data_IF_456050518664
#
_entry.id   IF_456050518664
#
_cell.length_a   1.000
_cell.length_b   1.000
_cell.length_c   1.000
_cell.angle_alpha   90.00
_cell.angle_beta   90.00
_cell.angle_gamma   90.00
#
_symmetry.space_group_name_H-M   'P 1'
#
loop_
_entity.id
_entity.type
_entity.pdbx_description
1 polymer ?
#
# COMPACT_ATOMS: atom_id res chain seq x y z
N UNK A 1 -3.61 5.15 21.10
CA UNK A 1 -4.34 3.41 21.10
C UNK A 1 -2.97 3.22 20.69
N UNK A 2 -2.35 1.96 21.17
CA UNK A 2 -1.77 0.93 21.10
C UNK A 2 -1.97 -0.42 20.14
N UNK A 3 -2.15 0.02 18.79
CA UNK A 3 -2.61 -0.91 17.58
C UNK A 3 -1.34 -1.84 17.96
N UNK A 4 -0.75 -2.79 19.09
CA UNK A 4 -0.08 -3.42 20.28
C UNK A 4 0.22 -4.62 19.08
N UNK A 5 1.40 -5.08 18.12
CA UNK A 5 1.81 -5.86 18.06
C UNK A 5 1.23 -7.24 18.43
N UNK A 6 0.04 -7.62 18.27
CA UNK A 6 -0.69 -9.19 18.18
C UNK A 6 -1.01 -9.23 16.81
N UNK A 7 -0.16 -10.13 16.72
CA UNK A 7 -0.36 -10.86 15.38
C UNK A 7 -1.09 -11.90 15.43
N UNK A 8 -2.24 -11.83 15.07
CA UNK A 8 -3.41 -12.82 15.05
C UNK A 8 -2.62 -14.31 14.45
N UNK A 9 -3.42 -15.73 14.83
CA UNK A 9 -2.88 -16.44 13.85
C UNK A 9 -2.78 -16.58 12.63
N UNK A 10 -3.37 -16.19 12.53
CA UNK A 10 -3.39 -15.83 10.39
C UNK A 10 -3.35 -15.18 9.82
N UNK A 11 -2.81 -14.05 10.09
CA UNK A 11 -2.88 -12.66 9.40
C UNK A 11 -1.89 -11.43 10.66
N UNK A 12 -1.14 -10.84 9.86
CA UNK A 12 -0.46 -9.78 10.54
C UNK A 12 -1.49 -8.67 10.84
N UNK A 13 -1.60 -7.99 11.95
CA UNK A 13 -2.18 -6.48 12.12
C UNK A 13 -1.98 -5.74 11.57
N UNK A 14 -0.80 -5.33 11.06
CA UNK A 14 0.00 -4.37 10.21
C UNK A 14 0.50 -4.33 9.60
N UNK A 15 0.95 -3.68 8.35
CA UNK A 15 1.73 -3.61 7.05
C UNK A 15 3.24 -4.00 7.99
N UNK A 16 3.90 -2.89 8.79
CA UNK A 16 5.24 -3.71 9.18
C UNK A 16 5.53 -4.54 9.77
N UNK A 17 4.34 -6.03 10.09
CA UNK A 17 4.71 -6.73 11.00
C UNK A 17 4.29 -8.06 9.47
N UNK A 18 4.01 -7.50 8.49
CA UNK A 18 4.14 -8.48 7.40
C UNK A 18 5.15 -9.82 6.92
N UNK A 19 6.64 -8.88 7.24
CA UNK A 19 7.84 -9.25 6.56
C UNK A 19 8.14 -10.62 7.80
N UNK A 20 8.04 -9.89 8.81
CA UNK A 20 8.37 -11.26 9.55
C UNK A 20 7.04 -12.27 10.45
N UNK A 21 5.82 -11.72 9.56
CA UNK A 21 4.94 -13.24 10.08
C UNK A 21 5.02 -14.14 8.73
N UNK A 22 5.28 -13.29 7.90
CA UNK A 22 5.62 -14.59 6.27
C UNK A 22 6.40 -15.57 6.54
N UNK A 23 6.05 -16.79 5.78
CA UNK A 23 7.01 -18.04 5.97
C UNK A 23 8.29 -17.56 5.61
N UNK A 24 9.29 -18.50 6.47
CA UNK A 24 10.88 -18.20 6.67
C UNK A 24 10.96 -19.86 4.94
N UNK A 25 12.13 -19.91 4.09
CA UNK A 25 12.12 -20.67 3.10
C UNK A 25 12.32 -19.68 1.79
N UNK A 26 11.81 -20.40 0.52
CA UNK A 26 11.25 -20.22 -0.57
C UNK A 26 10.11 -19.32 -0.48
N UNK A 27 9.98 -18.34 -0.41
CA UNK A 27 8.76 -17.04 -0.16
C UNK A 27 8.67 -16.22 -1.27
N UNK A 28 7.64 -15.72 -1.71
CA UNK A 28 7.66 -14.62 -2.61
C UNK A 28 6.35 -13.42 -2.34
N UNK A 29 6.45 -12.38 -1.69
CA UNK A 29 5.19 -11.52 -1.58
C UNK A 29 5.07 -10.48 -2.34
N UNK A 30 4.11 -10.60 -3.03
CA UNK A 30 3.56 -9.78 -4.08
C UNK A 30 2.68 -8.61 -3.56
N UNK A 31 3.01 -7.94 -3.93
CA UNK A 31 2.04 -6.46 -3.59
C UNK A 31 1.73 -5.26 -4.43
N UNK A 32 0.48 -5.34 -4.82
CA UNK A 32 -0.02 -5.19 -5.57
C UNK A 32 -0.71 -3.52 -5.00
N UNK A 33 -0.06 -2.78 -5.41
CA UNK A 33 0.09 -1.46 -5.31
C UNK A 33 -1.56 -0.56 -5.34
N UNK A 34 -2.16 0.02 -4.14
CA UNK A 34 -3.10 0.71 -4.12
C UNK A 34 -4.58 -0.38 -3.70
N UNK A 35 -4.56 -1.63 -4.27
CA UNK A 35 -5.70 -2.63 -4.18
C UNK A 35 -6.60 -2.43 -2.42
N UNK A 36 -7.41 -2.46 -2.84
CA UNK A 36 -8.72 -2.47 -1.71
C UNK A 36 -9.06 -3.83 -1.74
N UNK A 37 -9.79 -4.13 -0.66
CA UNK A 37 -10.69 -5.22 -0.41
C UNK A 37 -11.98 -5.48 -1.65
N UNK A 38 -12.31 -4.20 -2.26
CA UNK A 38 -13.30 -4.22 -3.22
C UNK A 38 -12.62 -5.16 -4.64
N UNK A 39 -10.85 -3.97 -4.65
CA UNK A 39 -10.54 -4.54 -5.97
C UNK A 39 -10.12 -5.76 -6.18
N UNK A 40 -9.81 -6.58 -4.68
CA UNK A 40 -9.41 -7.75 -4.28
C UNK A 40 -10.74 -8.83 -4.81
N UNK A 41 -11.77 -8.25 -4.58
CA UNK A 41 -13.07 -9.23 -4.16
C UNK A 41 -13.39 -9.31 -6.41
N UNK A 42 -13.19 -8.21 -6.63
CA UNK A 42 -12.88 -8.38 -8.31
C UNK A 42 -12.25 -9.43 -9.07
N UNK A 43 -10.90 -9.01 -8.42
CA UNK A 43 -9.92 -9.95 -8.92
C UNK A 43 -9.71 -11.72 -8.91
N UNK A 44 -10.40 -12.24 -7.23
CA UNK A 44 -10.58 -13.30 -7.17
C UNK A 44 -11.31 -13.87 -7.63
N UNK A 45 -12.28 -13.39 -8.50
CA UNK A 45 -13.38 -13.77 -9.37
C UNK A 45 -12.58 -14.50 -10.51
N UNK A 46 -11.16 -14.47 -10.93
CA UNK A 46 -10.66 -14.42 -12.08
C UNK A 46 -9.24 -15.80 -11.83
N UNK A 47 -9.34 -15.79 -10.55
CA UNK A 47 -7.90 -16.44 -9.95
C UNK A 47 -8.54 -18.32 -9.37
N UNK A 48 -8.82 -18.61 -11.22
CA UNK A 48 -9.57 -20.18 -11.58
C UNK A 48 -8.06 -20.89 -10.78
N UNK A 49 -8.40 -22.56 -10.13
CA UNK A 49 -8.14 -23.06 -9.03
C UNK A 49 -7.00 -22.84 -8.88
N UNK A 50 -7.14 -21.64 -8.06
CA UNK A 50 -5.86 -21.05 -6.92
C UNK A 50 -6.46 -21.14 -5.90
N UNK A 51 -6.36 -21.84 -4.80
CA UNK A 51 -6.66 -22.13 -3.14
C UNK A 51 -5.96 -20.96 -2.38
N UNK A 52 -6.81 -20.14 -1.73
CA UNK A 52 -5.91 -19.69 -0.92
C UNK A 52 -6.70 -19.24 0.30
N UNK A 53 -6.13 -18.65 1.59
CA UNK A 53 -6.30 -17.96 2.49
C UNK A 53 -6.78 -17.06 2.27
N UNK A 54 -7.98 -16.09 3.13
CA UNK A 54 -8.41 -14.51 2.74
C UNK A 54 -8.51 -14.24 4.07
N UNK A 55 -7.45 -12.99 4.50
CA UNK A 55 -7.54 -12.31 5.54
C UNK A 55 -7.14 -11.23 5.31
N UNK A 56 -7.35 -9.98 6.15
CA UNK A 56 -6.86 -8.98 6.40
C UNK A 56 -6.06 -8.44 6.96
N UNK A 57 -5.17 -7.11 6.74
CA UNK A 57 -3.98 -6.24 7.53
C UNK A 57 -4.45 -4.57 7.68
N UNK A 58 -3.97 -4.16 8.59
CA UNK A 58 -4.13 -2.56 8.77
C UNK A 58 -3.12 -2.10 8.08
N UNK A 59 -2.97 -1.15 6.80
CA UNK A 59 -2.00 -0.13 6.30
C UNK A 59 -2.48 0.99 6.97
N UNK A 60 -1.04 1.42 6.86
CA UNK A 60 -0.21 2.91 7.36
C UNK A 60 -0.99 3.83 7.16
N UNK A 61 -1.16 4.66 8.92
CA UNK A 61 -2.18 5.85 8.15
C UNK A 61 -1.38 7.34 8.63
N UNK A 62 -1.20 7.87 7.57
CA UNK A 62 -2.26 8.32 6.25
C UNK A 62 -1.35 7.34 5.40
N UNK A 63 -2.63 6.69 4.48
CA UNK A 63 -2.70 5.61 3.44
C UNK A 63 -1.76 6.17 1.83
N UNK A 64 -0.80 6.92 2.50
CA UNK A 64 0.48 7.03 1.04
C UNK A 64 1.15 5.95 1.06
N UNK A 65 1.72 5.72 -0.26
CA UNK A 65 2.36 4.67 -0.94
C UNK A 65 3.62 4.86 -0.79
N UNK A 66 4.28 6.05 -0.32
CA UNK A 66 5.86 5.81 0.27
C UNK A 66 6.05 5.64 1.46
N UNK A 67 5.38 5.52 2.79
CA UNK A 67 4.90 5.60 3.81
C UNK A 67 4.42 3.78 4.00
N UNK A 68 3.48 3.70 3.74
CA UNK A 68 3.30 2.32 3.68
C UNK A 68 4.25 1.35 2.75
N UNK A 69 4.67 1.36 2.07
CA UNK A 69 4.92 0.41 1.28
C UNK A 69 6.26 0.28 1.53
N UNK A 70 7.58 1.36 1.72
CA UNK A 70 8.12 0.79 2.61
C UNK A 70 8.47 0.46 4.37
N UNK A 71 6.82 0.88 5.04
CA UNK A 71 6.76 0.27 6.11
C UNK A 71 6.36 -1.35 5.87
N UNK A 72 5.78 -1.66 5.02
CA UNK A 72 5.62 -2.93 4.41
C UNK A 72 6.87 -3.69 3.93
N UNK A 73 7.76 -3.20 3.39
CA UNK A 73 8.89 -4.16 2.88
C UNK A 73 10.04 -4.06 3.93
N UNK A 74 10.04 -3.31 4.63
CA UNK A 74 11.27 -2.90 5.55
C UNK A 74 10.96 -4.03 6.65
N UNK A 75 9.73 -3.91 7.35
CA UNK A 75 9.17 -3.86 9.03
C UNK A 75 9.73 -3.20 9.74
N UNK A 76 9.93 -1.58 8.95
CA UNK A 76 10.03 -0.79 9.87
C UNK A 76 8.66 0.53 10.00
N UNK A 77 8.60 1.45 11.07
CA UNK A 77 7.50 1.57 11.30
C UNK A 77 8.07 3.55 10.54
N UNK A 78 7.06 4.21 10.24
CA UNK A 78 7.79 5.63 9.82
C UNK A 78 8.00 6.49 10.07
N UNK A 79 8.58 6.40 11.62
CA UNK A 79 9.71 7.37 12.29
C UNK A 79 11.24 6.47 12.26
N UNK A 80 11.55 5.30 11.42
CA UNK A 80 12.70 4.61 11.85
C UNK A 80 12.74 4.54 9.96
N UNK A 81 12.08 5.11 9.48
CA UNK A 81 12.31 5.27 8.12
C UNK A 81 13.56 6.99 7.77
N UNK A 82 14.43 6.50 6.71
CA UNK A 82 15.62 7.47 6.80
C UNK A 82 14.42 8.85 5.93
N UNK A 83 13.85 8.32 5.12
CA UNK A 83 12.91 9.52 3.80
C UNK A 83 11.86 8.61 3.74
N UNK A 84 10.30 9.04 4.91
CA UNK A 84 9.33 8.37 4.68
C UNK A 84 8.09 8.49 3.99
N UNK A 85 8.52 9.97 3.02
CA UNK A 85 7.72 10.37 2.08
C UNK A 85 7.99 10.21 0.53
N UNK A 86 9.18 9.29 0.18
CA UNK A 86 9.54 8.89 -0.76
C UNK A 86 10.20 7.44 -0.92
N UNK A 87 10.04 6.63 -2.28
CA UNK A 87 10.08 5.18 -2.33
C UNK A 87 11.45 5.07 -2.61
N UNK A 88 12.82 5.93 -2.71
CA UNK A 88 14.16 6.15 -2.71
C UNK A 88 14.42 4.54 -1.93
N UNK A 89 14.58 4.40 -0.78
CA UNK A 89 15.15 3.61 0.47
C UNK A 89 14.15 2.23 0.09
N UNK A 90 13.06 1.94 -0.88
CA UNK A 90 12.44 1.21 -0.80
C UNK A 90 12.93 -0.57 -0.69
N UNK A 91 13.48 -0.57 -1.92
CA UNK A 91 14.38 -1.56 -2.28
C UNK A 91 15.32 -1.68 -1.27
N UNK A 92 16.47 -1.14 -1.27
CA UNK A 92 17.06 -1.16 -0.27
C UNK A 92 16.29 -1.69 1.63
N UNK A 93 15.53 -0.90 1.81
CA UNK A 93 14.70 -1.43 2.74
C UNK A 93 14.19 -2.81 3.45
N UNK A 94 13.92 -3.43 1.86
CA UNK A 94 13.24 -4.65 1.61
C UNK A 94 14.49 -5.75 1.60
N UNK A 95 15.79 -5.60 0.88
CA UNK A 95 16.86 -6.00 1.18
C UNK A 95 18.17 -6.21 2.51
N UNK A 96 18.17 -5.40 3.58
CA UNK A 96 18.06 -5.25 4.85
C UNK A 96 17.12 -5.57 5.67
N UNK A 97 15.58 -6.11 5.73
CA UNK A 97 14.99 -6.76 6.01
C UNK A 97 15.23 -8.28 5.65
N UNK A 98 15.65 -8.85 4.15
CA UNK A 98 15.68 -10.15 4.04
C UNK A 98 17.22 -10.36 4.61
N UNK A 99 17.65 -9.54 4.85
CA UNK A 99 19.36 -9.89 5.18
C UNK A 99 19.03 -9.76 6.61
N UNK A 100 18.00 -10.00 7.53
CA UNK A 100 17.93 -9.88 9.07
C UNK A 100 17.56 -10.94 8.82
N UNK A 101 16.29 -11.56 7.78
CA UNK A 101 15.89 -12.72 7.92
C UNK A 101 17.43 -14.02 7.02
N UNK A 102 18.31 -13.81 7.26
CA UNK A 102 19.12 -14.63 6.95
C UNK A 102 19.19 -15.36 5.37
N UNK A 103 18.65 -14.34 4.11
CA UNK A 103 18.84 -14.26 3.48
C UNK A 103 19.91 -13.53 2.49
N UNK A 104 20.54 -14.21 1.97
CA UNK A 104 21.92 -13.63 1.27
C UNK A 104 21.58 -12.52 -0.48
N UNK A 105 22.46 -11.73 -0.44
CA UNK A 105 21.92 -10.86 -1.53
C UNK A 105 21.48 -11.78 -2.86
N UNK A 106 21.78 -12.61 -3.28
CA UNK A 106 21.96 -13.39 -4.62
C UNK A 106 20.76 -14.14 -4.32
N UNK A 107 20.39 -14.51 -3.03
CA UNK A 107 18.44 -14.82 -2.64
C UNK A 107 17.41 -14.43 -2.57
N UNK A 108 17.94 -13.09 -2.38
CA UNK A 108 16.83 -12.03 -2.61
C UNK A 108 16.79 -11.04 -3.62
N UNK A 109 14.78 -11.03 -4.23
CA UNK A 109 14.90 -10.54 -5.42
C UNK A 109 13.61 -9.05 -4.66
N UNK A 110 14.01 -8.18 -5.16
CA UNK A 110 13.43 -7.01 -5.17
C UNK A 110 13.03 -6.56 -6.97
N UNK A 111 11.53 -6.89 -7.34
CA UNK A 111 11.14 -6.88 -8.71
C UNK A 111 10.00 -6.01 -9.06
N UNK A 112 9.67 -5.41 -9.99
CA UNK A 112 8.36 -4.89 -10.42
C UNK A 112 7.92 -5.32 -11.58
N UNK A 113 6.73 -5.82 -11.78
CA UNK A 113 5.62 -6.24 -12.48
C UNK A 113 5.20 -7.83 -12.75
N UNK A 114 4.81 -7.69 -13.86
CA UNK A 114 4.48 -9.38 -13.83
C UNK A 114 5.62 -11.06 -14.16
N UNK A 115 6.80 -10.21 -14.61
CA UNK A 115 7.83 -11.29 -14.79
C UNK A 115 9.31 -11.14 -14.51
N UNK A 116 9.06 -11.38 -12.88
CA UNK A 116 10.14 -10.99 -12.14
C UNK A 116 11.08 -11.56 -12.69
N UNK A 117 12.96 -11.55 -12.36
CA UNK A 117 13.95 -12.26 -13.08
C UNK A 117 14.03 -13.39 -11.82
N UNK A 118 13.32 -14.06 -11.56
CA UNK A 118 13.48 -15.27 -10.74
C UNK A 118 15.11 -16.20 -11.10
N UNK A 119 15.81 -16.62 -10.24
CA UNK A 119 16.82 -17.55 -10.04
C UNK A 119 16.72 -18.86 -9.40
N UNK A 120 17.41 -20.01 -9.70
CA UNK A 120 17.36 -20.82 -9.21
C UNK A 120 18.13 -20.55 -7.51
N UNK A 121 18.90 -19.45 -7.70
CA UNK A 121 19.00 -18.79 -6.29
C UNK A 121 18.04 -18.28 -5.13
N UNK A 122 17.31 -17.84 -6.18
CA UNK A 122 16.32 -16.64 -5.44
C UNK A 122 15.23 -17.70 -4.34
N UNK A 123 15.49 -16.95 -3.10
CA UNK A 123 14.68 -17.84 -2.08
C UNK A 123 13.31 -17.08 -1.48
N UNK A 124 14.01 -15.76 -1.27
CA UNK A 124 12.82 -14.04 -0.78
C UNK A 124 12.69 -13.37 -1.84
N UNK A 125 11.51 -13.23 -2.65
CA UNK A 125 11.01 -12.02 -3.05
C UNK A 125 10.01 -11.52 -2.65
N UNK A 126 10.29 -10.25 -3.08
CA UNK A 126 9.02 -8.34 -2.90
C UNK A 126 8.69 -8.55 -4.71
N UNK A 127 7.74 -8.36 -5.04
CA UNK A 127 7.49 -8.02 -5.99
C UNK A 127 5.96 -7.31 -6.00
N UNK A 128 6.03 -5.93 -7.07
CA UNK A 128 5.26 -4.92 -6.96
C UNK A 128 4.66 -4.95 -8.41
N UNK A 129 3.63 -4.98 -8.01
CA UNK A 129 2.35 -4.56 -9.27
C UNK A 129 1.58 -3.30 -9.12
N UNK A 130 1.66 -2.14 -9.78
CA UNK A 130 1.34 -1.19 -10.02
C UNK A 130 0.29 -0.42 -10.26
N UNK A 131 -0.56 -1.74 -11.15
CA UNK A 131 -1.46 -1.58 -12.03
C UNK A 131 -2.92 -0.79 -11.15
N UNK A 132 -2.84 -0.96 -10.37
CA UNK A 132 -4.33 -0.60 -9.56
C UNK A 132 -4.36 0.60 -9.23
N UNK A 133 -2.93 1.24 -8.51
CA UNK A 133 -2.83 2.88 -8.43
C UNK A 133 -2.64 3.59 -9.44
N UNK A 134 -2.06 2.83 -11.01
CA UNK A 134 -2.26 3.23 -11.99
C UNK A 134 -3.51 3.73 -12.62
N UNK A 135 -4.67 2.89 -12.53
CA UNK A 135 -5.82 2.81 -12.49
C UNK A 135 -6.50 3.75 -11.63
N UNK A 136 -6.50 3.80 -10.11
CA UNK A 136 -6.86 4.98 -9.42
C UNK A 136 -6.89 6.19 -9.74
N UNK A 137 -5.34 6.37 -10.22
CA UNK A 137 -5.14 7.57 -10.30
C UNK A 137 -6.03 8.15 -11.66
N UNK A 138 -6.36 7.47 -12.76
CA UNK A 138 -6.39 7.56 -14.28
C UNK A 138 -8.48 7.80 -14.11
N UNK A 139 -8.47 7.26 -13.09
CA UNK A 139 -10.26 7.33 -12.82
C UNK A 139 -10.88 8.45 -12.79
N UNK A 140 -11.71 8.66 -13.68
CA UNK A 140 -12.83 9.41 -13.89
C UNK A 140 -14.06 8.98 -13.67
N UNK A 141 -14.70 7.93 -13.39
CA UNK A 141 -15.90 7.45 -13.12
C UNK A 141 -16.18 6.48 -12.01
N UNK A 142 -15.23 6.94 -11.12
CA UNK A 142 -15.69 6.21 -9.71
C UNK A 142 -15.85 5.32 -9.32
N UNK A 143 -16.21 4.82 -8.38
CA UNK A 143 -16.44 3.16 -8.46
C UNK A 143 -16.91 2.33 -9.45
N UNK A 144 -17.81 2.70 -10.08
CA UNK A 144 -18.32 1.94 -11.12
C UNK A 144 -16.97 1.90 -12.54
N UNK A 145 -16.63 2.80 -13.09
CA UNK A 145 -15.16 2.50 -13.64
C UNK A 145 -13.98 1.93 -12.88
N UNK A 146 -13.97 1.90 -12.10
CA UNK A 146 -12.70 1.13 -11.06
C UNK A 146 -12.99 -0.21 -11.66
N UNK A 147 -14.24 -0.70 -11.09
CA UNK A 147 -15.02 -1.76 -11.30
C UNK A 147 -14.78 -2.52 -12.72
N UNK A 148 -14.97 -1.62 -13.30
CA UNK A 148 -14.91 -2.04 -15.21
C UNK A 148 -13.63 -2.43 -15.51
N UNK A 149 -12.40 -1.28 -15.05
CA UNK A 149 -10.81 -1.39 -15.41
C UNK A 149 -10.53 -2.63 -14.66
N UNK A 150 -10.46 -2.76 -13.47
CA UNK A 150 -10.49 -4.10 -12.46
C UNK A 150 -10.50 -5.12 -13.23
N UNK A 151 -11.80 -5.35 -13.79
CA UNK A 151 -12.28 -6.69 -14.59
C UNK A 151 -11.74 -6.53 -15.50
N UNK A 152 -11.51 -6.24 -16.20
CA UNK A 152 -10.57 -6.17 -17.52
C UNK A 152 -9.11 -6.59 -17.38
N UNK A 153 -8.49 -5.90 -16.22
CA UNK A 153 -7.34 -6.43 -15.84
C UNK A 153 -6.78 -7.56 -14.97
N UNK A 154 -8.20 -8.36 -14.51
CA UNK A 154 -8.02 -9.32 -14.25
C UNK A 154 -8.03 -10.38 -14.91
N UNK A 155 -9.31 -10.35 -15.95
CA UNK A 155 -9.33 -10.75 -17.16
C UNK A 155 -7.66 -11.11 -17.82
N UNK A 156 -7.22 -10.11 -17.86
CA UNK A 156 -6.19 -10.35 -18.03
C UNK A 156 -5.19 -11.65 -18.50
N UNK A 157 -5.49 -12.27 -17.20
CA UNK A 157 -5.07 -13.43 -16.75
C UNK A 157 -3.07 -13.22 -15.99
N UNK A 158 -2.82 -11.86 -15.84
CA UNK A 158 -1.36 -11.89 -15.46
C UNK A 158 -0.67 -11.80 -14.18
N UNK A 159 -1.65 -11.31 -13.21
CA UNK A 159 -1.99 -12.01 -11.62
C UNK A 159 -1.74 -13.60 -11.73
N UNK A 160 -2.84 -14.20 -12.13
CA UNK A 160 -2.85 -15.42 -11.99
C UNK A 160 -1.88 -16.21 -12.45
N UNK A 161 -1.24 -15.99 -13.59
CA UNK A 161 -0.04 -16.74 -14.13
C UNK A 161 1.41 -16.82 -13.50
N UNK A 162 1.24 -14.87 -12.52
CA UNK A 162 2.42 -14.99 -11.76
C UNK A 162 2.63 -16.21 -10.26
N UNK A 163 1.48 -16.21 -10.48
CA UNK A 163 0.77 -17.10 -8.67
C UNK A 163 1.06 -18.38 -9.43
N UNK A 164 0.80 -18.72 -10.72
CA UNK A 164 0.82 -20.19 -10.91
C UNK A 164 2.92 -20.22 -11.70
N UNK A 165 3.08 -19.95 -11.81
CA UNK A 165 4.71 -19.50 -11.80
C UNK A 165 5.54 -19.52 -10.99
N UNK A 166 5.09 -18.96 -9.89
CA UNK A 166 5.46 -18.71 -8.51
C UNK A 166 5.66 -20.51 -7.68
N UNK A 167 4.24 -20.60 -7.75
CA UNK A 167 3.93 -21.60 -7.07
C UNK A 167 4.20 -23.18 -7.74
N UNK A 168 4.57 -23.34 -9.21
CA UNK A 168 4.88 -24.55 -9.92
C UNK A 168 6.93 -24.29 -9.72
N UNK A 169 7.37 -23.06 -8.75
CA UNK A 169 9.20 -23.00 -8.74
C UNK A 169 8.95 -23.34 -6.82
N UNK A 170 8.35 -23.73 -6.11
CA UNK A 170 7.49 -24.13 -4.74
C UNK A 170 7.63 -22.96 -4.03
N UNK A 171 7.30 -21.60 -4.30
CA UNK A 171 7.00 -20.49 -3.79
C UNK A 171 6.09 -20.52 -2.49
N UNK A 172 6.05 -20.20 -1.30
CA UNK A 172 5.08 -20.06 -0.38
C UNK A 172 4.63 -18.62 -0.86
N UNK A 173 3.60 -17.86 -1.36
CA UNK A 173 3.35 -17.01 -2.00
C UNK A 173 1.90 -16.58 -0.74
N UNK A 174 2.73 -15.14 -0.79
CA UNK A 174 1.34 -14.11 -0.09
C UNK A 174 1.16 -13.29 -0.75
N UNK A 175 0.16 -12.65 -0.95
CA UNK A 175 -0.44 -11.41 -1.92
C UNK A 175 -1.39 -10.68 -0.35
N UNK A 176 -0.54 -9.00 -0.72
CA UNK A 176 -0.97 -8.21 0.23
C UNK A 176 -0.95 -6.75 -1.04
N UNK A 177 -1.72 -5.67 -0.23
CA UNK A 177 -1.43 -4.28 -0.82
C UNK A 177 -0.82 -3.15 0.41
N UNK A 178 -0.03 -2.27 0.00
CA UNK A 178 0.36 -0.64 0.80
C UNK A 178 -0.61 -0.26 1.52
N UNK A 179 -1.80 0.00 0.56
CA UNK A 179 -2.80 0.74 1.01
C UNK A 179 -4.15 -0.13 -0.08
N UNK A 180 -5.22 0.65 0.25
CA UNK A 180 -6.71 0.74 -0.47
C UNK A 180 -7.03 2.15 -1.16
N UNK A 181 -7.87 2.31 -2.23
CA UNK A 181 -8.49 3.34 -2.48
C UNK A 181 -9.99 3.30 -2.67
N UNK A 182 -10.12 4.75 -2.45
CA UNK A 182 -11.74 5.23 -1.87
C UNK A 182 -12.28 6.34 -3.35
N UNK A 183 -13.54 6.28 -3.14
CA UNK A 183 -13.98 7.01 -3.98
C UNK A 183 -14.60 8.60 -3.01
N UNK A 184 -13.82 9.61 -3.93
CA UNK A 184 -13.98 11.34 -3.62
C UNK A 184 -14.66 11.92 -4.74
N UNK A 185 -15.00 13.00 -3.25
CA UNK A 185 -15.55 14.33 -4.25
C UNK A 185 -14.33 15.57 -4.05
N UNK A 186 -13.54 16.05 -5.42
CA UNK A 186 -12.56 17.03 -4.93
C UNK A 186 -12.96 18.01 -4.55
N UNK A 187 -12.91 18.72 -3.19
CA UNK A 187 -12.71 20.35 -2.43
C UNK A 187 -12.04 21.01 -3.78
N UNK A 188 -11.67 20.83 -4.41
CA UNK A 188 -10.71 22.04 -5.03
C UNK A 188 -9.14 21.86 -4.54
N UNK A 189 -7.99 22.64 -4.77
CA UNK A 189 -6.83 22.57 -4.43
C UNK A 189 -6.64 23.38 -3.44
N UNK A 190 -5.68 22.86 -2.03
CA UNK A 190 -5.49 24.35 -1.29
C UNK A 190 -4.59 24.59 -1.97
N UNK A 191 -4.17 26.07 -1.38
CA UNK A 191 -3.68 27.17 -1.66
C UNK A 191 -2.70 27.20 -0.27
N UNK A 192 -1.75 26.80 0.01
CA UNK A 192 -1.26 26.66 0.99
C UNK A 192 0.16 28.17 1.40
N UNK A 193 -0.08 29.15 2.75
CA UNK A 193 1.30 30.02 2.63
C UNK A 193 2.06 28.89 3.23
N UNK A 194 2.51 27.71 3.70
CA UNK A 194 3.38 27.18 4.65
C UNK A 194 4.32 26.15 3.78
N UNK A 195 5.42 25.51 3.92
CA UNK A 195 6.14 24.61 3.67
C UNK A 195 5.85 23.49 3.65
N UNK A 196 5.35 22.84 2.41
CA UNK A 196 5.07 21.61 2.10
C UNK A 196 5.51 20.63 2.01
N UNK A 197 5.66 19.33 2.72
CA UNK A 197 6.82 17.96 1.85
C UNK A 197 5.68 17.37 0.99
N UNK A 198 6.37 17.62 -0.49
CA UNK A 198 5.51 16.65 -1.25
C UNK A 198 5.18 15.28 -1.05
N UNK A 199 3.97 15.37 -1.11
CA UNK A 199 3.94 13.81 0.14
C UNK A 199 3.21 12.98 -1.20
N UNK A 200 3.36 13.41 -2.87
CA UNK A 200 1.90 13.11 -3.76
C UNK A 200 0.48 12.69 -3.50
N UNK A 201 -0.09 12.88 -2.38
CA UNK A 201 -1.46 12.95 -2.32
C UNK A 201 -2.40 13.83 -2.16
N UNK A 202 -3.32 13.14 -2.70
CA UNK A 202 -4.68 14.26 -2.93
C UNK A 202 -6.12 14.24 -1.44
N UNK A 203 -4.89 13.34 -0.53
CA UNK A 203 -6.19 13.45 0.75
C UNK A 203 -5.34 14.39 2.05
N UNK A 204 -4.18 14.07 1.88
CA UNK A 204 -3.02 14.32 3.03
C UNK A 204 -1.99 15.64 2.86
N UNK A 205 -1.68 16.19 3.85
CA UNK A 205 -0.98 17.51 3.57
C UNK A 205 -0.16 17.45 5.16
N UNK A 206 1.39 17.88 4.75
CA UNK A 206 2.09 17.54 5.71
C UNK A 206 2.98 19.18 5.58
N UNK A 207 2.83 19.75 6.29
CA UNK A 207 3.40 20.90 6.95
C UNK A 207 4.72 21.03 8.18
N UNK A 208 6.01 21.57 7.90
CA UNK A 208 6.66 21.87 9.05
C UNK A 208 6.19 22.83 9.74
N UNK A 209 7.01 22.75 11.47
CA UNK A 209 5.97 23.25 11.99
C UNK A 209 5.67 25.38 12.24
N UNK A 210 6.00 26.00 11.30
CA UNK A 210 5.87 27.27 11.11
C UNK A 210 4.43 27.58 10.51
N UNK A 211 3.89 26.70 10.01
CA UNK A 211 2.73 26.94 8.79
C UNK A 211 1.57 27.16 10.33
N UNK A 212 0.86 28.05 9.65
CA UNK A 212 -0.31 28.96 10.17
C UNK A 212 -1.75 28.10 10.30
N UNK A 213 -2.43 28.05 11.01
CA UNK A 213 -3.14 26.75 11.70
C UNK A 213 -4.28 26.70 10.97
N UNK A 214 -5.02 25.79 11.63
CA UNK A 214 -6.12 24.66 10.39
C UNK A 214 -7.42 25.87 10.10
N UNK A 215 -7.13 27.07 10.73
CA UNK A 215 -8.34 27.72 10.29
C UNK A 215 -8.07 28.26 8.56
N UNK A 216 -7.04 27.91 7.71
CA UNK A 216 -7.10 28.20 6.54
C UNK A 216 -7.55 26.99 5.91
N UNK A 217 -7.70 25.94 6.26
CA UNK A 217 -8.42 24.21 5.47
C UNK A 217 -9.94 24.16 5.83
N UNK A 218 -10.73 25.18 7.11
CA UNK A 218 -12.11 24.60 7.26
C UNK A 218 -12.34 23.58 7.64
N UNK A 219 -13.52 23.01 7.93
CA UNK A 219 -14.17 21.83 7.73
C UNK A 219 -13.67 20.26 6.94
N UNK A 220 -12.76 20.24 5.71
CA UNK A 220 -12.87 19.64 5.18
C UNK A 220 -11.51 18.99 5.05
N UNK A 221 -10.47 19.00 6.68
CA UNK A 221 -9.74 18.58 6.86
C UNK A 221 -9.62 17.71 8.60
N UNK A 222 -9.38 17.34 8.55
CA UNK A 222 -8.56 16.75 10.04
C UNK A 222 -7.00 16.91 10.76
N UNK A 223 -6.82 16.96 11.99
CA UNK A 223 -5.94 16.96 12.29
C UNK A 223 -5.26 15.35 12.56
N UNK A 224 -4.02 14.82 12.06
CA UNK A 224 -4.09 13.37 12.61
C UNK A 224 -3.03 13.84 13.24
N UNK A 225 -2.70 12.91 14.27
CA UNK A 225 -1.68 12.95 15.25
C UNK A 225 -0.44 12.51 14.99
N UNK A 226 -0.60 12.09 14.15
CA UNK A 226 1.28 11.31 13.87
C UNK A 226 1.49 10.49 14.68
N UNK A 227 0.71 9.21 14.94
CA UNK A 227 1.71 8.46 15.91
C UNK A 227 2.41 7.70 15.84
N UNK A 228 2.90 7.25 14.02
CA UNK A 228 4.30 6.57 14.26
C UNK A 228 4.39 7.20 13.09
N UNK A 229 4.51 9.10 12.72
CA UNK A 229 5.29 9.72 11.97
C UNK A 229 6.24 10.75 12.72
N UNK A 230 6.95 11.78 12.01
CA UNK A 230 8.01 12.43 12.63
C UNK A 230 7.01 13.45 13.51
N UNK A 231 7.27 13.77 15.04
CA UNK A 231 6.41 15.15 15.07
C UNK A 231 6.90 16.03 15.19
N UNK A 232 8.14 16.41 14.37
CA UNK A 232 8.41 17.78 13.76
C UNK A 232 7.22 18.41 12.59
N UNK A 233 6.52 17.67 12.02
CA UNK A 233 5.61 17.85 11.54
C UNK A 233 4.09 17.70 12.06
N UNK A 234 3.51 18.62 11.33
CA UNK A 234 1.93 19.23 11.50
C UNK A 234 1.34 18.16 10.10
N UNK A 235 0.28 16.99 10.58
CA UNK A 235 -0.52 16.25 9.63
C UNK A 235 -1.44 16.71 9.45
N UNK A 236 -1.91 16.74 8.04
CA UNK A 236 -3.51 17.20 7.98
C UNK A 236 -4.67 16.03 7.05
N UNK A 237 -5.38 15.96 6.98
CA UNK A 237 -5.86 14.47 6.32
C UNK A 237 -7.51 15.02 6.10
N UNK A 238 -7.74 14.48 4.63
CA UNK A 238 -9.46 15.08 4.02
C UNK A 238 -10.09 14.19 5.02
N UNK A 239 -11.64 14.51 5.47
CA UNK A 239 -12.21 13.94 5.41
C UNK A 239 -12.92 12.94 4.69
N UNK A 240 -13.95 12.07 5.18
CA UNK A 240 -14.15 10.87 4.51
C UNK A 240 -15.10 11.44 3.23
N UNK A 241 -14.80 11.02 1.91
CA UNK A 241 -15.19 11.13 0.66
C UNK A 241 -14.87 12.43 0.22
N UNK A 242 -13.93 13.13 0.48
CA UNK A 242 -13.21 14.79 0.15
C UNK A 242 -12.07 14.25 -0.20
N UNK A 243 -11.36 14.71 -1.43
CA UNK A 243 -10.15 14.83 -1.94
C UNK A 243 -9.86 16.72 -2.23
N UNK A 244 -8.18 16.95 -2.69
CA UNK A 244 -8.07 17.66 -2.65
C UNK A 244 -7.60 18.16 -4.53
N UNK A 245 -8.44 17.04 -5.24
CA UNK A 245 -8.68 17.26 -6.62
C UNK A 245 -9.62 18.47 -7.28
N UNK A 246 -9.77 18.69 -8.21
CA UNK A 246 -10.58 19.69 -8.92
C UNK A 246 -12.36 19.39 -8.24
N UNK A 247 -12.38 20.90 -7.90
CA UNK A 247 -14.00 20.66 -6.97
C UNK A 247 -14.90 20.24 -8.09
N UNK A 248 -15.70 19.31 -7.25
CA UNK A 248 -16.41 18.92 -7.56
C UNK A 248 -16.48 17.12 -8.77
N UNK A 249 -15.54 16.99 -9.15
CA UNK A 249 -15.09 16.03 -9.59
C UNK A 249 -15.21 14.84 -8.64
N UNK A 250 -15.24 13.79 -9.40
CA UNK A 250 -15.64 12.27 -8.64
C UNK A 250 -14.43 12.03 -9.21
N UNK A 251 -13.54 10.75 -8.21
CA UNK A 251 -12.40 10.54 -8.81
C UNK A 251 -12.24 9.68 -7.05
N UNK A 252 -11.05 8.32 -7.94
CA UNK A 252 -10.42 7.51 -7.19
C UNK A 252 -9.39 8.07 -6.74
N UNK A 253 -9.18 7.60 -5.24
CA UNK A 253 -7.93 8.14 -4.57
C UNK A 253 -7.57 7.78 -2.99
N UNK A 254 -6.23 8.30 -2.44
CA UNK A 254 -5.89 7.32 -1.51
C UNK A 254 -5.19 8.72 -0.51
N UNK A 255 -4.71 8.06 0.62
CA UNK A 255 -3.52 8.97 0.87
C UNK A 255 -4.04 9.50 2.61
N UNK A 256 -5.53 8.94 2.68
CA UNK A 256 -6.17 9.44 3.75
C UNK A 256 -6.24 8.19 5.01
N UNK A 257 -7.52 8.47 5.54
CA UNK A 257 -7.33 7.63 7.01
C UNK A 257 -9.07 6.59 6.81
N UNK A 258 -9.79 6.77 5.52
CA UNK A 258 -10.87 5.82 5.48
C UNK A 258 -10.61 4.54 5.24
N UNK A 259 -11.79 3.39 5.65
CA UNK A 259 -11.53 1.98 6.17
C UNK A 259 -10.92 1.29 4.72
N UNK A 260 -11.59 2.02 3.86
CA UNK A 260 -11.25 1.36 2.32
C UNK A 260 -9.86 1.27 1.72
N UNK A 261 -9.33 2.14 2.71
CA UNK A 261 -7.84 2.93 2.28
C UNK A 261 -6.96 2.28 3.10
N UNK A 262 -7.18 1.41 4.58
CA UNK A 262 -6.78 1.75 5.59
C UNK A 262 -6.21 -0.21 5.52
N UNK A 263 -8.22 -1.00 5.50
CA UNK A 263 -8.01 -2.43 5.19
C UNK A 263 -7.63 -2.71 4.07
N UNK A 264 -6.69 -3.46 4.27
CA UNK A 264 -6.11 -4.37 2.88
C UNK A 264 -6.29 -5.60 2.95
N UNK A 265 -6.09 -6.74 1.66
CA UNK A 265 -6.22 -7.70 1.59
C UNK A 265 -4.92 -8.36 2.32
N UNK A 266 -4.79 -9.30 2.71
CA UNK A 266 -3.75 -10.26 3.61
C UNK A 266 -4.06 -11.76 2.72
N UNK A 267 -3.48 -12.36 1.71
CA UNK A 267 -3.77 -13.63 1.41
C UNK A 267 -2.84 -14.76 1.27
N UNK A 268 -2.75 -15.95 1.79
CA UNK A 268 -1.55 -17.06 1.61
C UNK A 268 -2.28 -17.91 0.71
N UNK A 269 -1.54 -18.25 -0.46
CA UNK A 269 -1.76 -19.05 -1.47
C UNK A 269 -1.54 -20.26 -0.88
N UNK A 270 -2.40 -21.42 -1.25
CA UNK A 270 -2.11 -23.08 -0.56
C UNK A 270 -1.59 -24.01 -1.42
#
# INVERSE_FOLDING_TARGET
>A
QKLSGETKKEAPAILPKVIDFIAHGKTALIVVDGMSLFDFEIISRYLEGIDYEYHCTYALIPTTTAISRQGLLSGKYPRELENPFTLSQEEKGFMEAAKNRGYTKQQSLYAKGYNPPISHFTRFAAIIINDIDDLVHGQKQGRAGMYNDVSLLAKSGKLQTLIQDLYSQGFNIYITSDHGNTPCIGAGAIRNAGVEVETRSKRMFVLKDFAEEKDSFGDKVVTYPGYYLDKDYKYYVCESGVSFDNKNEEVMTHGGISIDEVIVPFIKVK
#
